data_IF_158152538803
#
_entry.id   IF_158152538803
#
_cell.length_a   1.000
_cell.length_b   1.000
_cell.length_c   1.000
_cell.angle_alpha   90.00
_cell.angle_beta   90.00
_cell.angle_gamma   90.00
#
_symmetry.space_group_name_H-M   'P 1'
#
loop_
_entity.id
_entity.type
_entity.pdbx_description
1 polymer ?
#
# COMPACT_ATOMS: atom_id res chain seq x y z
N UNK A 1 -63.64 11.40 9.17
CA UNK A 1 -64.06 11.38 8.27
C UNK A 1 -62.90 12.83 7.17
N UNK A 2 -61.62 12.51 7.03
CA UNK A 2 -60.70 11.35 6.50
C UNK A 2 -59.37 12.00 6.57
N UNK A 3 -58.46 11.02 6.84
CA UNK A 3 -56.94 9.93 6.79
C UNK A 3 -56.50 11.32 7.06
N UNK A 4 -55.23 10.80 8.38
CA UNK A 4 -53.75 11.16 8.50
C UNK A 4 -53.16 10.03 7.55
N UNK A 5 -52.13 10.68 6.86
CA UNK A 5 -51.04 9.74 6.53
C UNK A 5 -50.21 11.00 5.50
N UNK A 6 -49.15 11.59 6.27
CA UNK A 6 -47.88 11.20 6.48
C UNK A 6 -47.21 11.98 5.34
N UNK A 7 -46.95 12.64 5.38
CA UNK A 7 -45.52 14.02 4.93
C UNK A 7 -44.70 12.48 3.96
N UNK A 8 -44.24 12.55 2.65
CA UNK A 8 -43.32 12.56 1.65
C UNK A 8 -43.77 12.68 0.11
N UNK A 9 -43.80 14.23 0.06
CA UNK A 9 -44.11 14.66 -1.51
C UNK A 9 -42.50 15.43 -1.25
N UNK A 10 -41.90 15.16 -2.31
CA UNK A 10 -40.67 16.23 -3.03
C UNK A 10 -39.54 16.37 -2.24
N UNK A 11 -38.43 15.46 -2.22
CA UNK A 11 -37.40 15.81 -2.75
C UNK A 11 -36.19 14.82 -3.07
N UNK A 12 -36.39 14.73 -4.65
CA UNK A 12 -35.32 13.71 -5.27
C UNK A 12 -34.39 15.03 -5.52
N UNK A 13 -33.23 14.42 -5.20
CA UNK A 13 -32.08 14.73 -6.21
C UNK A 13 -31.53 15.70 -6.65
N UNK A 14 -31.25 16.78 -6.14
CA UNK A 14 -29.83 17.30 -6.45
C UNK A 14 -29.27 18.58 -6.08
N UNK A 15 -27.99 17.64 -5.29
CA UNK A 15 -26.62 19.13 -4.67
C UNK A 15 -26.58 19.63 -6.16
N UNK A 16 -26.67 20.41 -5.94
CA UNK A 16 -25.87 21.78 -6.88
C UNK A 16 -25.36 22.82 -6.32
N UNK A 17 -24.01 22.22 -5.39
CA UNK A 17 -23.00 23.29 -5.08
C UNK A 17 -21.91 23.26 -5.95
N UNK A 18 -21.93 24.02 -6.79
CA UNK A 18 -21.13 25.58 -7.10
C UNK A 18 -20.04 25.28 -7.53
N UNK A 19 -19.74 25.76 -8.55
CA UNK A 19 -18.59 26.64 -8.75
C UNK A 19 -19.18 27.28 -10.39
N UNK A 20 -20.08 28.46 -10.36
CA UNK A 20 -19.48 29.97 -11.43
C UNK A 20 -18.56 30.70 -10.80
N UNK A 21 -17.21 30.87 -11.30
CA UNK A 21 -17.42 32.11 -11.96
C UNK A 21 -16.61 32.19 -13.44
N UNK A 22 -16.72 32.39 -14.69
CA UNK A 22 -15.73 32.19 -15.82
C UNK A 22 -15.23 33.49 -15.68
N UNK A 23 -14.11 33.71 -16.25
CA UNK A 23 -13.55 35.18 -16.27
C UNK A 23 -13.04 34.69 -17.56
N UNK A 24 -12.94 35.32 -19.17
CA UNK A 24 -12.61 35.52 -20.09
C UNK A 24 -11.72 36.32 -20.46
N UNK A 25 -10.31 35.91 -20.80
CA UNK A 25 -9.88 36.97 -21.33
C UNK A 25 -8.62 36.55 -22.65
N UNK A 26 -8.44 36.44 -23.51
CA UNK A 26 -7.49 36.07 -24.55
C UNK A 26 -6.00 36.10 -24.37
N UNK A 27 -5.45 35.01 -24.88
CA UNK A 27 -3.83 35.16 -25.42
C UNK A 27 -3.39 33.61 -25.42
N UNK A 28 -3.04 33.39 -26.42
CA UNK A 28 -1.82 32.43 -27.15
C UNK A 28 -0.97 31.97 -26.07
N UNK A 29 -0.49 30.92 -25.49
CA UNK A 29 0.18 30.52 -25.68
C UNK A 29 0.75 29.24 -25.13
N UNK A 30 1.30 28.50 -25.79
CA UNK A 30 1.92 27.30 -25.57
C UNK A 30 1.49 25.90 -24.82
N UNK A 31 1.73 24.54 -25.55
CA UNK A 31 1.31 23.26 -25.03
C UNK A 31 2.91 23.13 -24.22
N UNK A 32 2.50 23.69 -22.82
CA UNK A 32 3.60 23.58 -21.63
C UNK A 32 3.26 21.48 -21.12
N UNK A 33 4.55 20.90 -22.22
CA UNK A 33 4.95 20.07 -21.49
C UNK A 33 5.05 19.62 -20.37
N UNK A 34 3.65 18.92 -19.21
CA UNK A 34 3.87 18.50 -17.84
C UNK A 34 5.20 17.77 -17.60
N UNK A 35 6.49 18.34 -17.11
CA UNK A 35 7.57 17.95 -16.66
C UNK A 35 7.47 16.90 -15.74
N UNK A 36 7.28 15.52 -15.99
CA UNK A 36 7.16 14.44 -15.39
C UNK A 36 9.21 14.23 -14.64
N UNK A 37 9.49 14.96 -13.89
CA UNK A 37 10.11 14.79 -13.23
C UNK A 37 9.83 14.27 -11.73
N UNK A 38 9.32 12.84 -11.89
CA UNK A 38 9.58 12.62 -10.61
C UNK A 38 10.53 12.23 -10.35
N UNK A 39 10.92 12.64 -9.47
CA UNK A 39 12.69 12.75 -8.85
C UNK A 39 12.88 11.01 -8.37
N UNK A 40 13.26 10.18 -9.10
CA UNK A 40 13.74 8.97 -8.20
C UNK A 40 14.69 9.19 -6.81
N UNK A 41 14.41 9.10 -5.93
CA UNK A 41 15.57 9.21 -4.68
C UNK A 41 16.46 8.59 -5.01
N UNK A 42 17.25 9.60 -4.88
CA UNK A 42 18.90 9.31 -5.08
C UNK A 42 19.74 7.42 -4.21
N UNK A 43 19.93 6.61 -5.11
CA UNK A 43 20.62 5.76 -4.09
C UNK A 43 20.92 6.24 -3.30
N UNK A 44 20.61 5.81 -1.88
CA UNK A 44 21.85 6.12 -0.54
C UNK A 44 22.63 5.08 -0.86
N UNK A 45 23.94 5.30 -0.11
CA UNK A 45 25.15 4.41 -0.37
C UNK A 45 24.67 3.57 1.29
N UNK A 46 23.56 2.78 1.33
CA UNK A 46 23.24 1.76 2.13
C UNK A 46 23.86 0.50 1.55
N UNK A 47 24.63 -0.57 2.55
CA UNK A 47 25.20 -1.23 2.18
C UNK A 47 23.30 -2.10 1.03
N UNK A 48 24.47 -2.45 -0.19
CA UNK A 48 23.83 -3.62 -1.08
C UNK A 48 22.86 -4.65 -0.09
N UNK A 49 21.11 -4.57 0.26
CA UNK A 49 20.67 -5.46 0.63
C UNK A 49 21.19 -6.80 0.21
N UNK A 50 21.10 -8.03 1.15
CA UNK A 50 21.82 -9.17 0.54
C UNK A 50 20.35 -9.39 -0.03
N UNK A 51 21.09 -9.73 -1.43
CA UNK A 51 19.48 -10.07 -3.13
C UNK A 51 20.33 -11.11 -3.66
N UNK A 52 21.07 -12.07 -3.01
CA UNK A 52 21.44 -13.48 -3.69
C UNK A 52 20.29 -14.20 -3.88
N UNK A 53 19.50 -14.55 -2.54
CA UNK A 53 18.19 -15.32 -2.49
C UNK A 53 17.04 -14.35 -3.67
N UNK A 54 17.17 -13.33 -3.59
CA UNK A 54 16.11 -12.87 -4.28
C UNK A 54 15.75 -13.14 -6.15
N UNK A 55 16.94 -14.24 -6.73
CA UNK A 55 16.93 -14.28 -8.17
C UNK A 55 15.60 -14.74 -8.78
N UNK A 56 14.91 -15.23 -8.33
CA UNK A 56 12.94 -15.43 -9.54
C UNK A 56 12.14 -14.46 -8.96
N UNK A 57 10.93 -14.97 -9.80
CA UNK A 57 9.72 -14.54 -9.34
C UNK A 57 9.20 -15.35 -7.97
N UNK A 58 9.36 -16.76 -8.19
CA UNK A 58 9.09 -17.16 -7.10
C UNK A 58 10.33 -16.78 -5.80
N UNK A 59 11.27 -16.90 -5.69
CA UNK A 59 11.94 -16.37 -4.35
C UNK A 59 11.70 -15.32 -4.29
N UNK A 60 11.56 -14.05 -5.09
CA UNK A 60 10.68 -12.78 -4.65
C UNK A 60 9.66 -13.07 -3.66
N UNK A 61 8.42 -13.67 -3.80
CA UNK A 61 7.55 -14.45 -3.13
C UNK A 61 7.36 -15.14 -2.23
N UNK A 62 8.71 -16.03 -2.09
CA UNK A 62 9.43 -16.44 -0.76
C UNK A 62 9.34 -16.37 0.40
N UNK A 63 10.53 -14.96 0.16
CA UNK A 63 11.26 -14.30 0.80
C UNK A 63 10.57 -13.18 1.30
N UNK A 64 9.49 -12.81 0.28
CA UNK A 64 8.20 -11.76 0.88
C UNK A 64 7.32 -12.05 2.14
N UNK A 65 6.71 -13.47 1.44
CA UNK A 65 5.87 -14.18 2.48
C UNK A 65 6.55 -14.92 3.85
N UNK A 66 7.78 -15.74 3.68
CA UNK A 66 8.50 -15.76 5.05
C UNK A 66 8.88 -14.56 5.99
N UNK A 67 9.10 -13.13 5.63
CA UNK A 67 9.35 -11.67 6.06
C UNK A 67 8.20 -11.49 7.05
N UNK A 68 6.85 -11.68 6.12
CA UNK A 68 5.24 -11.00 6.68
C UNK A 68 5.20 -11.87 7.55
N UNK A 69 5.42 -12.93 7.47
CA UNK A 69 4.98 -14.27 9.03
C UNK A 69 5.72 -14.11 9.94
N UNK A 70 7.18 -13.44 9.54
CA UNK A 70 7.73 -12.94 11.04
C UNK A 70 7.09 -11.85 11.83
N UNK A 71 6.67 -10.84 10.70
CA UNK A 71 6.39 -9.99 11.33
C UNK A 71 4.78 -10.34 12.02
N UNK A 72 3.83 -11.37 11.39
CA UNK A 72 2.95 -12.17 12.21
C UNK A 72 2.99 -12.36 13.29
N UNK A 73 4.37 -13.34 13.12
CA UNK A 73 4.27 -14.43 14.47
C UNK A 73 5.07 -13.23 15.52
N UNK A 74 5.69 -12.28 15.44
CA UNK A 74 5.78 -11.42 17.13
C UNK A 74 4.86 -10.62 17.21
N UNK A 75 3.86 -10.11 16.48
CA UNK A 75 2.94 -9.15 16.57
C UNK A 75 1.59 -10.09 17.20
N UNK A 76 1.59 -10.95 16.71
CA UNK A 76 0.50 -12.23 17.26
C UNK A 76 0.56 -12.68 18.93
N UNK A 77 1.83 -12.67 18.89
CA UNK A 77 2.38 -13.08 20.23
C UNK A 77 1.28 -11.83 21.33
N UNK A 78 1.14 -10.66 21.00
CA UNK A 78 0.35 -9.82 22.03
C UNK A 78 -1.18 -10.12 21.56
N UNK A 79 -1.71 -9.87 22.84
CA UNK A 79 -3.69 -9.55 22.36
C UNK A 79 -3.74 -7.99 22.30
N UNK A 80 -3.07 -7.12 22.17
CA UNK A 80 -3.91 -5.31 21.93
C UNK A 80 -2.11 -5.18 21.18
N UNK A 81 -2.12 -4.10 20.21
CA UNK A 81 -1.34 -3.33 19.82
C UNK A 81 -0.45 -2.50 20.72
N UNK A 82 -1.37 -2.56 21.81
CA UNK A 82 -0.62 -1.61 23.19
C UNK A 82 0.31 -2.08 24.05
N UNK A 83 0.07 -3.71 24.36
CA UNK A 83 0.77 -4.83 24.95
C UNK A 83 1.71 -5.12 24.25
N UNK A 84 1.85 -4.87 22.78
CA UNK A 84 2.92 -4.58 21.54
C UNK A 84 4.28 -4.00 21.76
N UNK A 85 3.80 -2.61 22.09
CA UNK A 85 4.01 -1.50 21.92
C UNK A 85 4.78 -1.54 22.77
N UNK A 86 4.46 -1.80 24.15
CA UNK A 86 5.36 -1.77 25.63
C UNK A 86 6.34 -2.52 25.67
N UNK A 87 6.75 -3.23 24.52
CA UNK A 87 7.60 -4.57 24.73
C UNK A 87 8.91 -3.81 23.07
N UNK A 88 9.78 -3.44 23.39
CA UNK A 88 10.54 -2.86 22.62
C UNK A 88 11.55 -3.76 22.12
N UNK A 89 11.99 -4.66 22.62
CA UNK A 89 12.65 -5.84 21.78
C UNK A 89 11.14 -6.14 20.59
N UNK A 90 10.74 -6.64 20.96
CA UNK A 90 9.43 -7.20 19.62
C UNK A 90 9.04 -6.52 18.73
N UNK A 91 9.02 -5.09 19.20
CA UNK A 91 8.90 -3.58 18.28
C UNK A 91 10.15 -3.25 17.35
N UNK A 92 11.22 -3.56 18.24
CA UNK A 92 12.91 -3.75 17.42
C UNK A 92 12.61 -4.62 15.81
N UNK A 93 11.88 -6.19 16.66
CA UNK A 93 12.13 -6.87 15.59
C UNK A 93 11.03 -7.04 14.30
N UNK A 94 9.64 -6.41 14.84
CA UNK A 94 8.92 -5.65 13.85
C UNK A 94 9.66 -4.91 12.36
N UNK A 95 10.24 -4.04 13.30
CA UNK A 95 10.89 -2.56 12.06
C UNK A 95 11.82 -3.48 11.45
N UNK A 96 12.80 -4.39 12.19
CA UNK A 96 13.85 -4.99 10.93
C UNK A 96 13.13 -5.56 9.86
N UNK A 97 12.01 -6.67 10.49
CA UNK A 97 11.18 -7.49 9.02
C UNK A 97 10.46 -6.52 8.20
N UNK A 98 9.79 -5.41 8.90
CA UNK A 98 9.49 -4.46 7.74
C UNK A 98 10.69 -3.46 7.35
N UNK A 99 11.44 -2.85 7.37
CA UNK A 99 12.64 -2.79 6.53
C UNK A 99 13.30 -3.90 5.22
N UNK A 100 13.40 -5.13 5.98
CA UNK A 100 13.51 -6.21 4.99
C UNK A 100 12.07 -6.21 3.64
N UNK A 101 11.16 -6.52 4.17
CA UNK A 101 9.84 -6.20 3.35
C UNK A 101 9.76 -5.06 2.07
N UNK A 102 10.15 -4.06 2.43
CA UNK A 102 10.57 -2.87 1.37
C UNK A 102 11.43 -3.28 0.57
N UNK A 103 12.78 -3.73 1.53
CA UNK A 103 14.04 -3.98 0.64
C UNK A 103 13.64 -5.30 -0.51
N UNK A 104 13.01 -6.03 0.09
CA UNK A 104 12.42 -7.19 -1.04
C UNK A 104 11.36 -6.59 -2.43
N UNK A 105 10.21 -6.07 -1.69
CA UNK A 105 9.71 -5.47 -2.59
C UNK A 105 10.34 -4.35 -3.72
N UNK A 106 11.44 -3.32 -3.13
CA UNK A 106 11.71 -2.45 -4.00
C UNK A 106 12.78 -3.45 -5.36
N UNK A 107 13.54 -4.11 -4.23
CA UNK A 107 14.43 -5.41 -5.33
C UNK A 107 13.35 -5.62 -6.73
N UNK A 108 12.39 -6.59 -5.84
CA UNK A 108 11.79 -7.76 -7.01
C UNK A 108 11.02 -6.70 -8.27
N UNK A 109 10.32 -5.72 -7.62
CA UNK A 109 9.74 -5.06 -8.25
C UNK A 109 10.62 -3.87 -9.97
N UNK A 110 11.80 -3.67 -9.31
CA UNK A 110 12.82 -2.95 -9.79
C UNK A 110 13.06 -4.07 -11.05
N UNK A 111 13.64 -5.54 -10.35
CA UNK A 111 13.73 -6.66 -11.29
C UNK A 111 13.52 -7.46 -11.63
N UNK A 112 11.97 -7.54 -11.88
CA UNK A 112 11.46 -8.86 -12.59
C UNK A 112 9.60 -7.83 -13.05
N UNK A 113 9.14 -6.91 -12.50
CA UNK A 113 8.89 -5.58 -13.17
C UNK A 113 7.55 -6.06 -13.04
N UNK A 114 6.89 -6.34 -14.49
CA UNK A 114 5.47 -6.62 -14.56
C UNK A 114 5.38 -8.39 -14.52
N UNK A 115 6.89 -9.22 -14.63
CA UNK A 115 6.49 -10.29 -14.19
C UNK A 115 5.97 -10.85 -12.92
N UNK A 116 6.16 -9.87 -11.50
CA UNK A 116 5.96 -10.05 -10.49
C UNK A 116 4.50 -9.87 -10.03
N UNK A 117 3.59 -9.58 -11.63
CA UNK A 117 1.86 -9.03 -11.38
C UNK A 117 1.52 -10.43 -12.18
N UNK A 118 2.26 -11.24 -12.91
CA UNK A 118 2.01 -12.40 -13.72
C UNK A 118 1.40 -13.54 -13.19
N UNK A 119 0.56 -14.16 -13.01
CA UNK A 119 0.36 -15.65 -12.54
C UNK A 119 1.55 -16.63 -12.78
N UNK A 120 1.87 -17.36 -12.23
CA UNK A 120 2.75 -18.06 -11.38
C UNK A 120 2.66 -19.70 -10.73
N UNK A 121 3.34 -20.28 -10.84
CA UNK A 121 3.43 -21.71 -10.19
C UNK A 121 3.76 -22.20 -9.04
N UNK A 122 4.16 -21.26 -8.47
CA UNK A 122 4.51 -21.39 -6.99
C UNK A 122 3.76 -20.76 -5.85
N UNK A 123 3.08 -19.74 -6.09
CA UNK A 123 2.32 -18.86 -5.06
C UNK A 123 1.57 -18.17 -5.89
N UNK A 124 -0.26 -18.06 -5.16
CA UNK A 124 -1.36 -17.47 -5.31
C UNK A 124 -0.86 -15.92 -5.93
N UNK A 125 -1.48 -15.23 -6.83
CA UNK A 125 -1.08 -13.49 -6.73
C UNK A 125 -1.48 -12.89 -6.00
N UNK A 126 -2.44 -13.11 -4.85
CA UNK A 126 -3.03 -12.10 -3.94
C UNK A 126 -2.52 -12.86 -2.74
N UNK A 127 -1.16 -13.89 -2.26
CA UNK A 127 -0.71 -14.17 -1.12
C UNK A 127 -0.56 -13.13 -0.41
N UNK A 128 0.89 -12.17 -1.37
CA UNK A 128 1.63 -11.30 -0.36
C UNK A 128 0.24 -10.00 0.03
N UNK A 129 -0.48 -9.66 -0.54
CA UNK A 129 -1.40 -9.13 -0.19
C UNK A 129 -2.62 -8.83 0.68
N UNK A 130 -2.81 -10.48 0.66
CA UNK A 130 -3.82 -11.12 2.05
C UNK A 130 -2.79 -11.26 3.11
N UNK A 131 -1.43 -11.16 3.32
CA UNK A 131 -0.42 -11.00 4.28
C UNK A 131 -0.91 -9.69 5.21
N UNK A 132 -0.38 -8.94 4.13
CA UNK A 132 -0.41 -7.35 4.60
C UNK A 132 -1.89 -7.11 4.78
N UNK A 133 -2.96 -7.49 4.65
CA UNK A 133 -4.12 -6.99 5.29
C UNK A 133 -4.35 -8.10 6.46
N UNK A 134 -4.11 -9.19 6.98
CA UNK A 134 -3.84 -9.27 7.94
C UNK A 134 -2.95 -8.43 8.98
N UNK A 135 -1.52 -8.16 8.75
CA UNK A 135 -0.88 -7.25 9.13
C UNK A 135 -1.61 -6.14 9.45
N UNK A 136 -2.07 -5.30 8.85
CA UNK A 136 -3.24 -4.24 8.83
C UNK A 136 -4.06 -4.38 9.99
N UNK A 137 -4.89 -5.06 9.98
CA UNK A 137 -6.11 -5.90 11.16
C UNK A 137 -4.74 -5.46 12.49
N UNK A 138 -4.09 -6.28 12.45
CA UNK A 138 -3.34 -6.12 13.46
C UNK A 138 -2.23 -4.77 14.06
N UNK A 139 -2.82 -3.68 13.50
CA UNK A 139 -2.07 -2.62 13.54
C UNK A 139 -0.70 -2.32 13.10
N UNK A 140 -0.17 -2.85 12.18
CA UNK A 140 1.08 -2.98 11.52
C UNK A 140 1.16 -2.73 10.22
N UNK A 141 1.54 -1.56 9.78
CA UNK A 141 1.15 -1.01 8.51
C UNK A 141 2.51 -1.73 8.07
N UNK A 142 1.75 -1.93 6.30
CA UNK A 142 3.29 -3.10 5.91
C UNK A 142 2.93 -2.37 4.36
#
# INVERSE_FOLDING_TARGET
>A
MKNLKFIYFLTSFLLICSCSKELEDDASKDLKKIPQNVSVPKKSNKSKPNTSKLNSVCNCYKEALETLDGILDVRSAYDTFDEYNKVTESVNKVKVHLKRWREIQSYCLQTYKRAMYMENDCYPMDSVEKKRSELNDLGIKS
#
